data_IF_722189367743
#
_entry.id   IF_722189367743
#
_cell.length_a   1.000
_cell.length_b   1.000
_cell.length_c   1.000
_cell.angle_alpha   90.00
_cell.angle_beta   90.00
_cell.angle_gamma   90.00
#
_symmetry.space_group_name_H-M   'P 1'
#
loop_
_entity.id
_entity.type
_entity.pdbx_description
1 polymer ?
#
# COMPACT_ATOMS: atom_id res chain seq x y z
N UNK A 1 6.20 0.02 13.70
CA UNK A 1 5.35 -0.12 15.00
C UNK A 1 4.30 0.51 15.29
N UNK A 2 3.81 1.62 15.17
CA UNK A 2 2.83 2.63 15.39
C UNK A 2 1.33 1.71 14.68
N UNK A 3 1.02 0.65 13.68
CA UNK A 3 -0.24 0.09 13.60
C UNK A 3 -0.19 -1.27 15.30
N UNK A 4 0.76 -1.73 15.41
CA UNK A 4 1.20 -2.79 16.72
C UNK A 4 0.36 -2.26 18.04
N UNK A 5 1.08 -1.22 18.02
CA UNK A 5 0.47 -0.43 19.25
C UNK A 5 -1.16 0.00 19.00
N UNK A 6 -1.08 0.24 18.07
CA UNK A 6 -2.99 0.53 17.73
C UNK A 6 -3.87 -0.33 17.82
N UNK A 7 -3.14 -1.64 17.82
CA UNK A 7 -4.08 -3.13 17.73
C UNK A 7 -4.01 -3.38 19.26
N UNK A 8 -3.48 -2.80 20.02
CA UNK A 8 -3.52 -3.31 21.34
C UNK A 8 -4.51 -2.58 22.34
N UNK A 9 -5.04 -1.34 21.64
CA UNK A 9 -6.00 -0.38 22.15
C UNK A 9 -7.39 -0.99 20.99
N UNK A 10 -7.16 -1.22 19.94
CA UNK A 10 -8.45 -1.71 19.22
C UNK A 10 -8.52 -2.62 18.77
N UNK A 11 -9.06 -3.59 19.16
CA UNK A 11 -9.62 -5.21 18.62
C UNK A 11 -9.99 -5.16 17.38
N UNK A 12 -10.98 -4.21 16.79
CA UNK A 12 -11.14 -4.17 15.51
C UNK A 12 -10.06 -4.13 14.60
N UNK A 13 -8.88 -3.65 14.99
CA UNK A 13 -8.16 -3.00 14.39
C UNK A 13 -6.84 -4.45 14.12
N UNK A 14 -7.40 -4.75 15.18
CA UNK A 14 -5.99 -6.09 15.70
C UNK A 14 -6.52 -7.13 14.83
N UNK A 15 -8.04 -7.60 14.53
CA UNK A 15 -8.70 -8.60 13.96
C UNK A 15 -7.99 -8.47 12.52
N UNK A 16 -8.25 -7.05 11.78
CA UNK A 16 -7.90 -6.55 10.68
C UNK A 16 -6.64 -6.82 10.31
N UNK A 17 -5.58 -6.98 11.34
CA UNK A 17 -4.21 -7.11 10.78
C UNK A 17 -3.82 -8.45 10.80
N UNK A 18 -4.66 -9.14 11.69
CA UNK A 18 -4.54 -10.93 11.33
C UNK A 18 -5.14 -11.29 10.65
N UNK A 19 -6.36 -10.71 9.91
CA UNK A 19 -6.57 -11.50 8.78
C UNK A 19 -5.66 -10.81 7.17
N UNK A 20 -4.61 -10.11 7.20
CA UNK A 20 -4.07 -10.13 6.19
C UNK A 20 -2.85 -11.16 5.83
N UNK A 21 -3.13 -11.73 4.61
CA UNK A 21 -2.35 -12.76 3.83
C UNK A 21 -0.54 -12.71 4.33
N UNK A 22 -0.38 -11.41 4.39
CA UNK A 22 1.16 -11.09 4.58
C UNK A 22 1.38 -9.91 5.71
N UNK A 23 1.96 -9.88 7.12
CA UNK A 23 2.44 -8.92 7.24
C UNK A 23 3.90 -8.82 7.15
N UNK A 24 4.72 -7.70 7.16
CA UNK A 24 5.97 -7.73 7.49
C UNK A 24 7.03 -7.32 8.22
N UNK A 25 7.87 -7.58 9.15
CA UNK A 25 8.67 -6.45 9.77
C UNK A 25 8.78 -4.87 9.53
N UNK A 26 7.95 -4.28 9.27
CA UNK A 26 8.81 -2.77 8.91
C UNK A 26 9.28 -1.91 10.44
N UNK A 27 10.37 -1.81 10.56
CA UNK A 27 11.54 -1.40 11.10
C UNK A 27 12.32 -2.76 12.37
N UNK A 28 12.73 -2.40 12.81
CA UNK A 28 14.35 -2.76 13.99
C UNK A 28 13.62 -3.45 15.19
N UNK A 29 13.06 -2.37 15.92
CA UNK A 29 11.87 -3.04 16.96
C UNK A 29 11.26 -4.93 16.73
N UNK A 30 10.77 -4.45 15.77
CA UNK A 30 9.81 -5.35 15.18
C UNK A 30 10.82 -7.06 15.08
N UNK A 31 11.91 -6.65 14.02
CA UNK A 31 13.01 -8.00 13.47
C UNK A 31 13.28 -8.29 14.97
N UNK A 32 13.79 -7.69 16.03
CA UNK A 32 14.41 -7.95 17.17
C UNK A 32 13.22 -8.01 18.17
N UNK A 33 12.31 -8.22 18.38
CA UNK A 33 11.11 -8.80 19.44
C UNK A 33 11.00 -10.49 18.57
N UNK A 34 11.14 -10.56 17.62
CA UNK A 34 10.50 -11.52 16.63
C UNK A 34 11.73 -12.46 16.70
N UNK A 35 12.83 -12.02 17.05
CA UNK A 35 14.23 -12.64 17.21
C UNK A 35 14.14 -13.33 18.78
N UNK A 36 13.98 -12.64 19.76
CA UNK A 36 13.48 -12.47 21.00
C UNK A 36 12.91 -13.66 21.22
N UNK A 37 11.77 -13.62 20.47
CA UNK A 37 10.96 -15.05 20.38
C UNK A 37 11.24 -16.13 19.60
N UNK A 38 12.38 -16.39 19.23
CA UNK A 38 12.61 -17.38 18.42
C UNK A 38 12.53 -17.60 17.08
N UNK A 39 11.93 -16.49 16.22
CA UNK A 39 11.86 -16.33 14.77
C UNK A 39 13.01 -15.91 13.87
N UNK A 40 12.97 -16.37 12.94
CA UNK A 40 14.53 -15.93 12.22
C UNK A 40 13.79 -14.99 10.83
N UNK A 41 14.00 -13.77 11.85
CA UNK A 41 13.32 -12.54 11.17
C UNK A 41 14.98 -11.83 10.56
N UNK A 42 15.43 -12.09 9.32
CA UNK A 42 16.80 -11.79 8.97
C UNK A 42 17.13 -10.12 8.76
N UNK A 43 16.04 -9.43 7.88
CA UNK A 43 16.18 -8.40 8.35
C UNK A 43 14.46 -7.26 8.25
N UNK A 44 14.78 -6.20 8.11
CA UNK A 44 13.20 -5.41 7.68
C UNK A 44 13.14 -5.14 6.72
N UNK A 45 11.48 -4.83 6.58
CA UNK A 45 10.62 -4.70 5.10
C UNK A 45 10.34 -3.67 5.25
N UNK A 46 11.15 -2.59 4.90
CA UNK A 46 10.36 -1.26 4.77
C UNK A 46 9.47 -1.11 3.36
N UNK A 47 8.55 -0.19 3.46
CA UNK A 47 7.75 0.31 2.60
C UNK A 47 8.25 0.83 1.10
N UNK A 48 9.06 1.71 1.46
CA UNK A 48 9.83 2.12 0.10
C UNK A 48 10.33 1.41 -0.46
N UNK A 49 11.18 0.21 0.41
CA UNK A 49 12.19 -0.91 -0.30
C UNK A 49 11.65 -1.49 -1.51
N UNK A 50 10.15 -2.13 -0.24
CA UNK A 50 9.60 -2.90 -1.09
C UNK A 50 8.56 -2.60 -2.13
N UNK A 51 8.56 -1.21 -2.30
CA UNK A 51 7.70 -0.77 -3.59
C UNK A 51 8.69 -0.90 -4.66
N UNK A 52 10.10 -0.40 -4.69
CA UNK A 52 11.40 -0.02 -5.20
C UNK A 52 11.43 -1.36 -5.63
N UNK A 53 11.67 -2.35 -4.81
CA UNK A 53 12.23 -3.63 -5.39
C UNK A 53 11.16 -4.77 -6.11
N UNK A 54 9.45 -4.44 -5.82
CA UNK A 54 8.81 -4.83 -6.70
C UNK A 54 8.67 -4.64 -8.08
N UNK A 55 8.21 -2.90 -8.26
CA UNK A 55 8.46 -2.25 -9.43
C UNK A 55 9.98 -2.76 -10.18
N UNK A 56 11.22 -3.07 -9.85
CA UNK A 56 12.15 -3.26 -10.00
C UNK A 56 11.83 -5.07 -11.22
N UNK A 57 11.49 -5.49 -10.11
CA UNK A 57 11.07 -6.70 -10.54
C UNK A 57 9.96 -6.93 -11.68
N UNK A 58 8.83 -6.36 -11.77
CA UNK A 58 7.56 -6.15 -12.41
C UNK A 58 7.71 -5.53 -13.45
N UNK A 59 8.67 -4.35 -14.08
CA UNK A 59 9.02 -4.08 -15.24
C UNK A 59 9.18 -4.78 -16.11
N UNK A 60 9.42 -6.01 -16.43
CA UNK A 60 9.92 -6.73 -17.34
C UNK A 60 8.82 -7.98 -17.48
N UNK A 61 8.10 -8.14 -16.69
CA UNK A 61 7.16 -9.24 -16.23
C UNK A 61 5.57 -8.19 -16.81
N UNK A 62 5.69 -6.96 -17.15
CA UNK A 62 4.68 -6.16 -17.39
C UNK A 62 3.11 -6.13 -16.18
N UNK A 63 3.37 -6.08 -15.35
CA UNK A 63 2.75 -5.95 -13.99
C UNK A 63 1.90 -4.61 -13.98
N UNK A 64 0.27 -4.68 -13.77
CA UNK A 64 -0.38 -3.70 -14.01
C UNK A 64 -0.73 -3.14 -12.51
N UNK A 65 0.17 -1.81 -12.30
CA UNK A 65 0.32 -0.98 -11.08
C UNK A 65 -0.57 -0.14 -11.08
N UNK A 66 -1.40 0.12 -9.81
CA UNK A 66 -2.18 1.11 -9.69
C UNK A 66 -1.97 1.81 -8.08
N UNK A 67 -2.09 3.45 -8.31
CA UNK A 67 -1.47 3.91 -6.68
C UNK A 67 -2.65 4.63 -6.79
N UNK A 68 -3.07 4.32 -5.30
CA UNK A 68 -4.15 5.35 -4.37
C UNK A 68 -3.86 5.90 -3.77
N UNK A 69 -3.84 6.93 -3.55
CA UNK A 69 -3.67 7.82 -1.63
C UNK A 69 -2.31 8.59 -2.03
N UNK A 70 -1.98 9.43 -0.95
CA UNK A 70 -1.19 10.88 -1.13
C UNK A 70 -2.33 11.87 -1.24
N UNK A 71 -1.53 13.04 -1.26
CA UNK A 71 -2.33 14.63 -1.67
C UNK A 71 -2.73 14.82 -3.08
N UNK A 72 -3.45 15.55 -3.55
CA UNK A 72 -3.51 16.19 -4.93
C UNK A 72 -2.71 15.53 -5.67
N UNK A 73 -1.74 14.95 -6.78
CA UNK A 73 -1.07 15.01 -7.68
C UNK A 73 0.13 14.11 -7.09
N UNK A 74 0.46 13.34 -5.83
CA UNK A 74 1.21 13.19 -5.41
C UNK A 74 1.24 11.74 -5.96
N UNK A 75 0.05 10.42 -6.30
CA UNK A 75 0.38 9.76 -6.83
C UNK A 75 0.78 9.87 -7.96
N UNK A 76 0.36 10.58 -8.91
CA UNK A 76 0.42 11.11 -10.38
C UNK A 76 2.30 11.35 -10.65
N UNK A 77 2.73 12.13 -9.26
CA UNK A 77 4.46 12.68 -9.15
C UNK A 77 4.91 11.09 -9.22
N UNK A 78 4.81 10.35 -8.13
CA UNK A 78 5.02 8.93 -7.80
C UNK A 78 5.49 8.28 -9.05
N UNK A 79 4.21 7.90 -9.80
CA UNK A 79 4.10 6.57 -10.98
C UNK A 79 5.33 7.70 -12.09
N UNK A 80 5.64 9.04 -12.23
CA UNK A 80 6.14 9.47 -13.34
C UNK A 80 7.22 9.17 -12.76
N UNK A 81 8.10 9.28 -11.56
CA UNK A 81 9.25 9.45 -10.51
C UNK A 81 9.65 7.60 -10.76
N UNK A 82 8.56 6.28 -10.70
CA UNK A 82 8.81 5.15 -11.38
C UNK A 82 9.36 4.82 -12.37
N UNK A 83 8.01 5.66 -13.83
CA UNK A 83 8.26 5.13 -15.45
C UNK A 83 9.73 5.75 -15.49
N UNK A 84 10.51 7.09 -14.96
CA UNK A 84 11.47 7.04 -15.57
C UNK A 84 12.38 6.29 -14.82
N UNK A 85 12.18 5.95 -13.56
CA UNK A 85 13.33 4.62 -12.71
C UNK A 85 13.10 3.53 -13.31
N UNK A 86 12.08 2.98 -14.09
CA UNK A 86 12.09 1.67 -14.08
C UNK A 86 11.56 1.60 -15.78
N UNK A 87 12.04 1.94 -16.94
CA UNK A 87 11.72 1.87 -18.51
C UNK A 87 11.12 0.09 -18.38
N UNK A 88 9.79 0.01 -18.94
CA UNK A 88 8.90 -0.46 -18.92
C UNK A 88 7.85 -1.38 -17.78
N UNK A 89 8.15 -0.20 -16.50
CA UNK A 89 6.71 -0.15 -15.37
C UNK A 89 5.48 0.41 -16.15
N UNK A 90 4.76 -0.56 -15.85
CA UNK A 90 3.26 -0.15 -17.02
C UNK A 90 2.34 0.14 -15.64
N UNK A 91 2.10 1.37 -15.19
CA UNK A 91 1.21 1.64 -14.38
C UNK A 91 -0.24 2.31 -15.44
N UNK A 92 -1.29 1.42 -14.99
CA UNK A 92 -2.22 1.67 -15.40
C UNK A 92 -3.29 2.74 -14.45
N UNK A 93 -3.27 3.44 -13.60
CA UNK A 93 -3.97 4.49 -13.21
C UNK A 93 -3.47 4.84 -12.24
N UNK A 94 -3.60 6.21 -11.53
CA UNK A 94 -3.13 6.82 -9.99
C UNK A 94 -4.56 7.17 -9.64
N UNK A 95 -5.05 7.72 -8.38
CA UNK A 95 -5.85 8.59 -7.69
C UNK A 95 -5.45 9.14 -6.62
N UNK A 96 -5.81 10.05 -5.89
CA UNK A 96 -5.60 10.77 -4.55
C UNK A 96 -7.04 10.80 -4.34
N UNK A 97 -7.56 10.31 -2.81
CA UNK A 97 -8.88 10.42 -2.54
C UNK A 97 -8.96 11.94 -1.87
N UNK A 98 -9.91 12.66 -1.35
CA UNK A 98 -10.02 13.23 -0.43
C UNK A 98 -9.64 13.15 0.74
N UNK A 99 -9.07 14.16 1.48
CA UNK A 99 -8.76 14.49 3.00
C UNK A 99 -10.49 13.93 3.49
N UNK A 100 -11.05 13.44 3.32
CA UNK A 100 -12.28 13.22 4.16
C UNK A 100 -13.33 11.98 3.67
N UNK A 101 -14.16 11.52 4.74
CA UNK A 101 -15.02 10.17 4.39
C UNK A 101 -15.11 10.57 3.00
N UNK A 102 -15.73 9.23 2.30
CA UNK A 102 -16.03 9.48 0.77
C UNK A 102 -17.70 8.92 0.76
N UNK A 103 -18.71 9.45 0.40
CA UNK A 103 -19.53 9.04 -0.05
C UNK A 103 -19.80 7.74 -0.34
N UNK A 104 -21.06 6.99 -0.45
CA UNK A 104 -21.12 5.99 -1.15
C UNK A 104 -20.97 5.84 -2.30
N UNK A 105 -21.80 6.96 -3.07
CA UNK A 105 -21.43 7.26 -4.60
C UNK A 105 -19.93 7.44 -5.15
N UNK A 106 -19.08 8.32 -4.19
CA UNK A 106 -17.51 7.96 -4.62
C UNK A 106 -16.87 7.02 -4.32
N UNK A 107 -17.63 6.45 -3.32
CA UNK A 107 -16.71 4.70 -3.20
C UNK A 107 -17.26 3.75 -4.67
N UNK A 108 -18.04 4.17 -4.85
CA UNK A 108 -18.60 3.00 -6.09
C UNK A 108 -17.82 3.54 -7.29
N UNK A 109 -17.38 5.16 -7.41
CA UNK A 109 -16.91 5.13 -8.65
C UNK A 109 -15.68 4.99 -8.64
N UNK A 110 -15.03 4.87 -7.02
CA UNK A 110 -13.83 4.68 -7.19
C UNK A 110 -13.33 3.07 -7.35
N UNK A 111 -14.28 2.10 -6.72
CA UNK A 111 -14.14 0.88 -7.04
C UNK A 111 -14.28 0.41 -8.68
N UNK A 112 -14.73 1.21 -9.52
CA UNK A 112 -15.02 1.01 -10.44
C UNK A 112 -13.78 1.47 -11.31
N UNK A 113 -13.43 2.85 -11.08
CA UNK A 113 -12.25 3.18 -11.82
C UNK A 113 -10.99 2.31 -11.71
N UNK A 114 -11.04 1.89 -10.17
CA UNK A 114 -9.38 0.71 -9.97
C UNK A 114 -10.26 -0.58 -10.48
N UNK A 115 -11.18 -1.12 -10.70
CA UNK A 115 -11.59 -2.25 -11.74
C UNK A 115 -11.29 -2.38 -12.95
N UNK A 116 -12.06 -1.14 -13.61
CA UNK A 116 -11.70 -0.81 -15.26
C UNK A 116 -10.52 -0.86 -15.10
N UNK A 117 -9.28 0.14 -14.64
CA UNK A 117 -7.99 -0.16 -14.60
C UNK A 117 -7.37 -1.73 -14.84
N UNK A 118 -8.07 -2.49 -14.15
CA UNK A 118 -7.63 -4.16 -14.17
C UNK A 118 -6.08 -4.28 -13.49
N UNK A 119 -5.84 -3.71 -12.38
CA UNK A 119 -4.50 -3.93 -11.96
C UNK A 119 -4.04 -5.44 -11.09
N UNK A 120 -3.06 -5.72 -11.45
CA UNK A 120 -2.51 -6.99 -10.70
C UNK A 120 -2.05 -6.29 -9.08
N UNK A 121 -1.85 -5.16 -8.95
CA UNK A 121 -1.10 -4.58 -7.71
C UNK A 121 -1.84 -3.25 -7.48
N UNK A 122 -2.68 -2.60 -6.29
CA UNK A 122 -2.90 -1.60 -5.64
C UNK A 122 -1.81 -1.39 -4.93
N UNK A 123 -1.27 -0.35 -4.81
CA UNK A 123 -0.49 0.20 -4.00
C UNK A 123 -1.63 1.76 -2.81
N UNK A 124 -1.26 1.21 -1.99
CA UNK A 124 -2.33 2.18 -0.71
C UNK A 124 -1.71 3.21 -0.32
N UNK A 125 -1.41 4.14 -0.11
CA UNK A 125 -0.68 5.55 0.41
C UNK A 125 -1.66 6.66 1.38
N UNK A 126 -2.27 5.85 2.12
CA UNK A 126 -3.69 6.63 3.19
C UNK A 126 -3.01 6.40 4.23
N UNK A 127 -2.15 5.69 4.76
CA UNK A 127 -1.81 5.95 6.38
C UNK A 127 -1.94 4.87 7.37
N UNK A 128 -1.37 4.71 8.40
CA UNK A 128 -1.61 3.39 9.01
C UNK A 128 -2.90 4.38 10.39
N UNK A 129 -3.44 3.96 10.87
CA UNK A 129 -4.71 2.62 10.90
C UNK A 129 -5.89 2.63 9.10
N UNK A 130 -5.62 3.96 8.49
CA UNK A 130 -6.86 4.09 7.20
C UNK A 130 -6.72 3.20 6.63
N UNK A 131 -5.31 2.99 6.23
CA UNK A 131 -5.22 1.93 4.46
C UNK A 131 -5.75 0.79 5.25
N UNK A 132 -5.15 -0.31 6.00
CA UNK A 132 -6.02 -1.58 6.10
C UNK A 132 -6.97 -1.64 6.79
N UNK A 133 -7.89 -0.78 7.28
CA UNK A 133 -9.24 -0.26 7.34
C UNK A 133 -9.90 -0.72 5.91
N UNK A 134 -9.81 0.41 4.96
CA UNK A 134 -9.96 0.86 3.98
C UNK A 134 -9.32 -0.67 2.88
N UNK A 135 -8.72 -1.57 2.55
CA UNK A 135 -8.38 -2.42 2.44
C UNK A 135 -8.94 -3.62 2.83
N UNK A 136 -9.68 -3.38 4.16
CA UNK A 136 -10.35 -4.96 4.99
C UNK A 136 -12.22 -4.83 4.50
N UNK A 137 -12.23 -3.18 4.05
CA UNK A 137 -13.80 -2.60 3.96
C UNK A 137 -13.77 -3.66 1.89
N UNK A 138 -12.65 -2.92 1.41
CA UNK A 138 -12.54 -3.26 -0.01
C UNK A 138 -12.37 -4.10 -0.19
N UNK A 139 -11.94 -5.01 -0.29
CA UNK A 139 -11.22 -6.66 -0.82
C UNK A 139 -11.78 -6.93 -1.34
N UNK A 140 -13.45 -6.98 -0.97
CA UNK A 140 -14.12 -7.78 -1.47
C UNK A 140 -14.53 -7.41 -2.96
N UNK A 141 -15.21 -6.46 -2.80
CA UNK A 141 -15.54 -5.37 -4.00
C UNK A 141 -14.20 -5.40 -4.91
N UNK A 142 -13.30 -4.99 -4.92
CA UNK A 142 -12.00 -5.08 -5.31
C UNK A 142 -11.53 -6.62 -6.01
N UNK A 143 -11.53 -6.79 -7.16
CA UNK A 143 -11.15 -7.64 -7.99
C UNK A 143 -9.47 -7.73 -8.78
N UNK A 144 -8.59 -6.91 -7.37
CA UNK A 144 -7.51 -6.74 -7.69
C UNK A 144 -6.59 -8.13 -6.95
N UNK A 145 -5.65 -8.92 -7.66
CA UNK A 145 -5.00 -9.86 -6.15
C UNK A 145 -4.25 -9.25 -5.59
N UNK A 146 -3.67 -8.36 -5.82
CA UNK A 146 -2.56 -7.96 -4.66
C UNK A 146 -3.13 -6.28 -4.24
N UNK A 147 -3.41 -6.01 -3.05
CA UNK A 147 -3.23 -4.86 -2.01
C UNK A 147 -1.88 -4.38 -0.58
N UNK A 148 -1.14 -3.41 -1.51
CA UNK A 148 -0.31 -3.44 -0.39
C UNK A 148 -0.01 -1.70 0.12
N UNK A 149 -0.50 -1.58 1.71
CA UNK A 149 -0.48 -0.56 2.38
C UNK A 149 0.91 -0.15 2.61
N UNK A 150 1.39 0.85 1.79
CA UNK A 150 3.00 1.48 1.54
C UNK A 150 3.10 2.81 2.31
N UNK A 151 1.86 3.13 2.79
CA UNK A 151 1.73 4.96 3.58
C UNK A 151 2.89 5.61 3.40
N UNK A 152 3.58 6.40 3.65
CA UNK A 152 4.51 7.03 3.79
C UNK A 152 5.39 7.08 2.78
N UNK A 153 5.66 6.03 2.03
CA UNK A 153 5.94 5.35 0.64
C UNK A 153 5.90 6.52 -0.57
N UNK A 154 4.56 6.86 -0.76
CA UNK A 154 4.08 7.75 -1.58
C UNK A 154 4.60 9.32 -1.71
N UNK A 155 5.16 9.77 -0.50
CA UNK A 155 5.29 11.21 -0.35
C UNK A 155 7.00 11.18 -0.76
N UNK A 156 7.51 10.05 0.02
CA UNK A 156 9.05 9.89 -0.04
C UNK A 156 9.79 9.40 -1.59
N UNK A 157 9.01 9.18 -2.17
CA UNK A 157 9.36 8.78 -3.52
C UNK A 157 8.81 9.48 -4.32
N UNK A 158 7.77 10.35 -4.36
CA UNK A 158 7.36 11.40 -5.22
C UNK A 158 8.18 12.62 -5.02
N UNK A 159 9.29 12.60 -4.51
CA UNK A 159 10.16 13.42 -3.95
C UNK A 159 9.64 14.97 -3.23
N UNK A 160 8.57 14.39 -2.46
CA UNK A 160 7.68 15.47 -1.53
C UNK A 160 8.76 14.95 0.28
N UNK A 161 9.33 16.09 0.70
CA UNK A 161 10.00 15.89 1.85
C UNK A 161 8.79 16.55 2.94
#
# INVERSE_FOLDING_TARGET
MHGIVEAQHDPSFREILNATDLAVPDGMPLVWLGRCRGYLLRRRVYGPDLLLAFCEESAEKGYRHFFYGGEPGVANRLAASLKARFPGLNVVGTCSPPFRPLSAEENDEMVEMIGRAAPDVLWIGLGTPKQERWMHEHKSRLRVPVLVGVGAAFDMLSGRR
#
